data_IF_079033388246
#
_entry.id   IF_079033388246
#
_cell.length_a   1.000
_cell.length_b   1.000
_cell.length_c   1.000
_cell.angle_alpha   90.00
_cell.angle_beta   90.00
_cell.angle_gamma   90.00
#
_symmetry.space_group_name_H-M   'P 1'
#
loop_
_entity.id
_entity.type
_entity.pdbx_description
1 polymer ?
#
# COMPACT_ATOMS: atom_id res chain seq x y z
N UNK A 1 -6.99 -47.19 -15.50
CA UNK A 1 -6.87 -46.34 -14.61
C UNK A 1 -5.35 -45.89 -14.10
N UNK A 2 -4.20 -45.67 -14.30
CA UNK A 2 -3.21 -45.55 -13.85
C UNK A 2 -2.82 -44.45 -12.69
N UNK A 3 -3.37 -44.51 -12.12
CA UNK A 3 -2.91 -43.16 -10.19
C UNK A 3 -1.80 -43.49 -10.10
N UNK A 4 -1.07 -42.39 -10.30
CA UNK A 4 0.44 -41.98 -9.66
C UNK A 4 -0.09 -40.44 -8.74
N UNK A 5 0.11 -41.47 -8.19
CA UNK A 5 0.25 -40.45 -6.34
C UNK A 5 1.72 -40.76 -6.19
N UNK A 6 2.54 -39.86 -5.68
CA UNK A 6 3.92 -39.65 -5.22
C UNK A 6 4.58 -38.72 -5.52
N UNK A 7 4.08 -37.76 -4.36
CA UNK A 7 5.24 -36.49 -3.82
C UNK A 7 6.32 -37.66 -3.37
N UNK A 8 7.50 -36.98 -4.04
CA UNK A 8 8.48 -36.96 -3.36
C UNK A 8 9.97 -37.26 -4.59
N UNK A 9 10.59 -36.06 -4.62
CA UNK A 9 11.80 -35.86 -5.52
C UNK A 9 11.87 -34.51 -6.03
N UNK A 10 10.47 -33.47 -6.12
CA UNK A 10 10.83 -31.98 -6.45
C UNK A 10 10.98 -31.20 -5.55
N UNK A 11 11.44 -30.07 -5.78
CA UNK A 11 11.08 -28.61 -4.74
C UNK A 11 10.12 -28.28 -4.39
N UNK A 12 10.34 -28.01 -3.05
CA UNK A 12 9.20 -27.53 -2.28
C UNK A 12 8.66 -26.02 -3.00
N UNK A 13 7.03 -25.86 -3.42
CA UNK A 13 6.75 -24.86 -4.07
C UNK A 13 6.29 -24.15 -2.72
N UNK A 14 6.53 -22.63 -2.74
CA UNK A 14 6.37 -21.98 -2.14
C UNK A 14 5.03 -21.30 -2.70
N UNK A 15 4.11 -21.30 -2.54
CA UNK A 15 2.88 -19.66 -3.12
C UNK A 15 2.99 -18.83 -2.51
N UNK A 16 3.15 -17.83 -3.17
CA UNK A 16 3.05 -16.08 -2.92
C UNK A 16 1.70 -15.63 -3.32
N UNK A 17 0.38 -15.19 -2.74
CA UNK A 17 -0.13 -14.42 -3.06
C UNK A 17 -0.02 -13.09 -2.91
N UNK A 18 0.14 -12.68 -3.99
CA UNK A 18 0.63 -11.10 -3.92
C UNK A 18 -0.87 -9.88 -4.72
N UNK A 19 -0.59 -8.99 -4.76
CA UNK A 19 -1.20 -7.79 -5.36
C UNK A 19 -0.73 -8.05 -6.39
N UNK A 20 -2.55 -7.31 -7.67
CA UNK A 20 -2.22 -7.04 -9.08
C UNK A 20 -1.14 -6.21 -9.53
N UNK A 21 -1.16 -4.70 -8.45
CA UNK A 21 0.11 -3.85 -9.02
C UNK A 21 1.46 -4.50 -8.99
N UNK A 22 1.79 -4.50 -10.09
CA UNK A 22 3.85 -4.66 -10.23
C UNK A 22 3.72 -6.19 -10.11
N UNK A 23 2.88 -7.23 -11.05
CA UNK A 23 2.71 -8.27 -10.82
C UNK A 23 3.99 -8.80 -11.59
N UNK A 24 4.05 -8.49 -12.94
CA UNK A 24 5.57 -8.29 -13.80
C UNK A 24 6.82 -8.56 -12.87
N UNK A 25 6.49 -7.62 -11.63
CA UNK A 25 7.88 -7.17 -11.14
C UNK A 25 8.12 -8.57 -10.21
N UNK A 26 7.06 -8.71 -9.16
CA UNK A 26 6.88 -10.09 -8.29
C UNK A 26 7.28 -11.02 -8.98
N UNK A 27 6.45 -11.27 -10.20
CA UNK A 27 6.87 -12.95 -11.06
C UNK A 27 8.03 -12.89 -11.15
N UNK A 28 8.82 -11.89 -12.03
CA UNK A 28 10.30 -11.96 -12.24
C UNK A 28 11.36 -12.25 -10.75
N UNK A 29 10.97 -11.36 -9.80
CA UNK A 29 11.20 -11.76 -8.57
C UNK A 29 11.29 -12.78 -7.79
N UNK A 30 10.37 -13.54 -8.52
CA UNK A 30 9.98 -15.15 -7.64
C UNK A 30 10.81 -16.20 -8.65
N UNK A 31 10.13 -15.84 -9.71
CA UNK A 31 11.62 -16.54 -10.76
C UNK A 31 13.15 -16.54 -10.50
N UNK A 32 13.65 -15.68 -10.14
CA UNK A 32 14.87 -14.53 -9.95
C UNK A 32 15.27 -15.62 -8.67
N UNK A 33 14.42 -15.68 -7.66
CA UNK A 33 14.45 -16.61 -6.60
C UNK A 33 14.43 -17.82 -6.42
N UNK A 34 13.70 -18.35 -6.82
CA UNK A 34 13.81 -19.76 -7.62
C UNK A 34 14.83 -20.61 -8.46
N UNK A 35 15.28 -19.85 -9.11
CA UNK A 35 16.28 -19.78 -9.73
C UNK A 35 17.94 -19.75 -8.62
N UNK A 36 17.82 -18.73 -7.76
CA UNK A 36 19.16 -18.90 -7.00
C UNK A 36 18.87 -20.00 -6.20
N UNK A 37 17.85 -20.52 -5.59
CA UNK A 37 17.07 -21.48 -4.79
C UNK A 37 17.94 -22.71 -4.90
N UNK A 38 18.82 -22.63 -6.26
CA UNK A 38 19.41 -24.16 -6.53
C UNK A 38 18.49 -25.56 -6.30
N UNK A 39 17.33 -25.62 -6.54
CA UNK A 39 16.73 -26.92 -6.38
C UNK A 39 16.12 -26.76 -4.65
N UNK A 40 16.35 -26.06 -3.81
CA UNK A 40 15.58 -26.09 -2.64
C UNK A 40 14.62 -25.96 -2.77
N UNK A 41 14.00 -24.59 -3.56
CA UNK A 41 12.16 -24.70 -3.43
C UNK A 41 11.90 -23.71 -5.02
N UNK A 42 10.97 -23.42 -5.07
CA UNK A 42 10.25 -22.96 -6.36
C UNK A 42 9.24 -22.04 -5.63
N UNK A 43 9.33 -20.68 -6.11
CA UNK A 43 8.09 -19.92 -5.72
C UNK A 43 7.00 -19.79 -6.66
N UNK A 44 6.01 -19.93 -6.55
CA UNK A 44 4.43 -19.39 -7.44
C UNK A 44 3.98 -18.39 -7.06
N UNK A 45 3.78 -17.29 -7.52
CA UNK A 45 3.03 -16.32 -7.60
C UNK A 45 1.78 -16.25 -8.56
N UNK A 46 0.88 -16.45 -7.64
CA UNK A 46 -0.94 -16.10 -7.62
C UNK A 46 -1.34 -14.44 -7.42
N UNK A 47 -1.94 -14.04 -8.28
CA UNK A 47 -2.27 -12.46 -8.23
C UNK A 47 -3.93 -12.53 -7.08
N UNK A 48 -3.44 -11.70 -6.35
CA UNK A 48 -4.48 -11.26 -5.38
C UNK A 48 -6.01 -10.03 -6.14
N UNK A 49 -6.86 -9.84 -5.59
CA UNK A 49 -7.57 -9.09 -6.01
C UNK A 49 -6.85 -7.58 -6.18
N UNK A 50 -7.72 -6.76 -7.42
CA UNK A 50 -6.75 -5.38 -7.47
C UNK A 50 -7.65 -4.26 -6.38
N UNK A 51 -8.46 -4.14 -6.11
CA UNK A 51 -8.68 -3.08 -4.63
C UNK A 51 -8.40 -3.59 -3.45
N UNK A 52 -7.55 -2.65 -2.46
CA UNK A 52 -7.20 -3.03 -1.15
C UNK A 52 -8.42 -3.93 -0.91
N UNK A 53 -9.01 -3.32 -0.14
CA UNK A 53 -10.15 -3.96 0.65
C UNK A 53 -10.68 -5.27 0.30
N UNK A 54 -10.73 -5.50 -1.32
CA UNK A 54 -11.08 -6.85 -1.83
C UNK A 54 -9.70 -8.08 -1.38
N UNK A 55 -8.84 -7.19 -1.49
CA UNK A 55 -7.72 -8.43 -0.80
C UNK A 55 -7.59 -8.72 0.22
N UNK A 56 -7.80 -7.61 1.38
CA UNK A 56 -7.85 -7.90 2.58
C UNK A 56 -9.22 -9.05 3.15
N UNK A 57 -10.10 -8.64 2.49
CA UNK A 57 -11.20 -9.47 2.63
C UNK A 57 -11.53 -11.19 1.94
N UNK A 58 -10.67 -10.92 0.87
CA UNK A 58 -10.65 -12.37 0.35
C UNK A 58 -9.07 -12.87 1.17
N UNK A 59 -8.42 -12.14 1.84
CA UNK A 59 -6.81 -13.07 2.94
C UNK A 59 -7.82 -13.75 3.82
N UNK A 60 -8.51 -12.93 4.48
CA UNK A 60 -8.64 -13.07 5.56
C UNK A 60 -9.89 -14.54 5.31
N UNK A 61 -10.71 -13.92 4.72
CA UNK A 61 -11.76 -15.27 4.31
C UNK A 61 -11.37 -16.75 4.06
N UNK A 62 -10.47 -17.20 3.00
CA UNK A 62 -9.22 -17.78 2.84
C UNK A 62 -8.73 -18.47 4.22
N UNK A 63 -8.19 -18.02 4.85
CA UNK A 63 -7.46 -18.23 6.08
C UNK A 63 -7.92 -18.47 7.24
N UNK A 64 -9.25 -18.01 7.59
CA UNK A 64 -10.55 -18.32 8.52
C UNK A 64 -10.81 -19.90 7.67
N UNK A 65 -10.93 -19.86 6.17
CA UNK A 65 -11.70 -21.30 5.53
C UNK A 65 -10.60 -22.30 5.81
N UNK A 66 -9.35 -21.99 6.16
CA UNK A 66 -8.34 -23.07 6.42
C UNK A 66 -8.04 -23.31 5.02
N UNK A 67 -8.11 -22.61 3.81
CA UNK A 67 -7.10 -22.51 2.76
C UNK A 67 -5.28 -22.97 2.51
N UNK A 68 -5.44 -23.85 2.03
CA UNK A 68 -4.25 -24.17 2.16
C UNK A 68 -3.08 -23.94 0.63
N UNK A 69 -3.89 -22.95 0.35
CA UNK A 69 -3.32 -22.68 -1.35
C UNK A 69 -2.14 -22.07 -1.37
N UNK A 70 -1.73 -21.30 -0.66
CA UNK A 70 -0.28 -19.78 -0.38
C UNK A 70 -0.11 -20.34 1.08
N UNK A 71 1.26 -19.71 0.69
CA UNK A 71 2.00 -19.89 1.72
C UNK A 71 2.77 -18.19 2.06
N UNK A 72 2.59 -17.80 1.48
CA UNK A 72 3.15 -16.27 1.42
C UNK A 72 1.91 -15.58 1.13
N UNK A 73 2.24 -14.40 1.75
CA UNK A 73 0.07 -13.45 1.23
C UNK A 73 1.52 -12.01 1.30
N UNK A 74 0.99 -11.01 0.33
CA UNK A 74 1.81 -9.50 -0.03
C UNK A 74 0.27 -9.17 1.21
N UNK A 75 0.63 -8.47 2.12
CA UNK A 75 -0.01 -7.29 2.85
C UNK A 75 0.40 -6.11 2.51
N UNK A 76 -0.80 -5.15 3.11
CA UNK A 76 -0.87 -3.99 3.25
C UNK A 76 -0.08 -3.29 4.45
N UNK A 77 0.48 -2.20 4.37
CA UNK A 77 1.04 -1.58 5.60
C UNK A 77 0.01 -2.06 6.59
N UNK A 78 -1.32 -1.54 6.85
CA UNK A 78 -2.00 -1.12 7.57
C UNK A 78 -2.91 -2.46 8.21
N UNK A 79 -2.33 -3.54 7.94
CA UNK A 79 -3.13 -4.60 8.21
C UNK A 79 -1.99 -5.62 9.10
N UNK A 80 -1.02 -5.40 9.03
CA UNK A 80 0.04 -6.11 10.25
C UNK A 80 -0.28 -6.67 11.42
N UNK A 81 -1.15 -5.50 12.47
CA UNK A 81 -1.71 -5.67 13.48
C UNK A 81 -2.38 -6.39 13.27
N UNK A 82 -3.53 -6.74 12.71
CA UNK A 82 -4.79 -7.15 12.65
C UNK A 82 -4.48 -8.81 12.40
N UNK A 83 -3.41 -8.96 11.77
CA UNK A 83 -2.73 -10.58 11.06
C UNK A 83 -2.39 -11.18 11.73
N UNK A 84 -1.23 -10.04 12.51
CA UNK A 84 -0.40 -10.31 13.95
C UNK A 84 -1.59 -11.09 14.61
N UNK A 85 -2.45 -10.39 15.48
CA UNK A 85 -3.22 -10.64 16.92
C UNK A 85 -4.18 -11.36 16.24
N UNK A 86 -4.88 -11.91 15.31
CA UNK A 86 -5.51 -12.94 14.55
C UNK A 86 -4.41 -14.33 14.53
N UNK A 87 -3.50 -14.04 14.61
CA UNK A 87 -2.28 -14.92 14.45
C UNK A 87 -2.50 -15.66 12.83
N UNK A 88 -2.73 -15.00 12.10
CA UNK A 88 -2.68 -15.59 10.89
C UNK A 88 -1.53 -15.19 9.93
N UNK A 89 -0.84 -13.79 10.77
CA UNK A 89 0.57 -13.86 10.25
C UNK A 89 1.88 -14.46 11.02
N UNK A 90 2.64 -14.85 10.67
CA UNK A 90 3.53 -15.52 11.73
C UNK A 90 4.67 -15.03 12.09
N UNK A 91 5.51 -14.87 13.10
CA UNK A 91 6.21 -13.88 13.54
C UNK A 91 7.58 -14.29 13.03
N UNK A 92 8.39 -13.26 12.39
CA UNK A 92 9.61 -13.79 11.90
C UNK A 92 10.62 -14.53 13.07
N UNK A 93 11.39 -15.65 12.70
CA UNK A 93 12.54 -15.71 13.33
C UNK A 93 13.67 -14.71 14.09
N UNK A 94 14.41 -14.68 15.15
CA UNK A 94 14.92 -13.87 15.62
C UNK A 94 16.48 -13.07 14.59
N UNK A 95 16.80 -14.39 13.98
CA UNK A 95 17.63 -13.63 12.86
C UNK A 95 17.72 -13.71 11.79
N UNK A 96 16.10 -14.14 11.12
CA UNK A 96 15.92 -13.54 9.90
C UNK A 96 15.11 -12.02 10.45
N UNK A 97 14.26 -11.76 11.28
CA UNK A 97 13.65 -10.65 12.20
C UNK A 97 14.78 -9.31 11.57
N UNK A 98 16.71 -9.90 12.49
CA UNK A 98 17.27 -8.61 12.09
C UNK A 98 17.88 -8.52 10.91
N UNK A 99 18.17 -9.30 10.27
CA UNK A 99 18.31 -9.28 8.55
C UNK A 99 17.30 -8.44 7.69
N UNK A 100 15.36 -8.64 7.99
CA UNK A 100 14.96 -7.54 7.56
C UNK A 100 14.54 -6.58 7.60
N UNK A 101 15.18 -6.33 9.36
CA UNK A 101 15.70 -4.39 9.92
C UNK A 101 16.80 -4.11 9.30
N UNK A 102 17.73 -4.46 9.05
CA UNK A 102 19.50 -4.17 8.86
C UNK A 102 19.24 -3.64 7.47
N UNK A 103 18.32 -4.89 6.30
CA UNK A 103 17.89 -4.46 5.01
C UNK A 103 16.60 -3.76 4.51
N UNK A 104 15.77 -2.45 5.63
CA UNK A 104 14.36 -2.51 5.62
C UNK A 104 15.19 -0.63 5.93
N UNK A 105 14.02 0.15 5.17
CA UNK A 105 14.47 1.69 6.17
C UNK A 105 13.06 1.79 7.27
N UNK A 106 13.80 2.75 7.90
CA UNK A 106 13.18 2.39 9.39
C UNK A 106 11.48 2.73 9.02
N UNK A 107 10.94 3.53 8.15
CA UNK A 107 9.50 3.96 7.97
C UNK A 107 8.76 2.84 8.35
N UNK A 108 9.30 2.02 6.44
CA UNK A 108 8.41 0.75 6.56
C UNK A 108 8.34 -0.10 7.61
N UNK A 109 9.82 -0.08 8.54
CA UNK A 109 9.83 -1.18 8.98
C UNK A 109 9.18 -1.34 10.27
N UNK A 110 8.47 0.45 10.80
CA UNK A 110 7.59 0.47 11.83
C UNK A 110 6.64 -0.60 11.76
N UNK A 111 6.27 -0.13 10.28
CA UNK A 111 4.62 -0.87 9.95
C UNK A 111 4.50 -2.47 10.00
N UNK A 112 5.93 -3.20 9.65
CA UNK A 112 5.58 -4.57 9.61
C UNK A 112 6.25 -5.31 10.65
N UNK A 113 6.02 -4.50 12.09
CA UNK A 113 6.04 -4.77 13.09
C UNK A 113 5.07 -4.48 14.51
N UNK A 114 4.91 -5.33 15.11
CA UNK A 114 3.74 -5.40 16.43
C UNK A 114 4.17 -5.62 17.43
N UNK A 115 3.86 -5.66 18.49
CA UNK A 115 3.84 -5.38 20.04
C UNK A 115 5.71 -5.86 20.24
N UNK A 116 6.46 -5.00 19.30
CA UNK A 116 7.87 -5.28 19.45
C UNK A 116 8.57 -6.77 18.44
N UNK A 117 7.65 -6.99 17.52
CA UNK A 117 8.05 -8.36 16.73
C UNK A 117 7.57 -8.15 15.47
N UNK A 118 8.48 -8.82 14.39
CA UNK A 118 8.51 -8.65 12.79
C UNK A 118 7.22 -9.25 12.50
N UNK A 119 6.49 -9.11 11.77
CA UNK A 119 5.04 -9.87 11.00
C UNK A 119 5.62 -10.29 9.71
N UNK A 120 6.26 -8.98 9.23
CA UNK A 120 6.06 -8.54 7.66
C UNK A 120 8.04 -8.47 7.03
N UNK A 121 8.18 -8.75 5.70
CA UNK A 121 9.25 -8.49 5.35
C UNK A 121 9.06 -6.93 4.54
N UNK A 122 9.85 -5.58 4.73
CA UNK A 122 8.64 -5.09 3.24
C UNK A 122 9.35 -5.20 1.98
N UNK A 123 8.62 -5.68 1.07
CA UNK A 123 9.02 -5.32 -0.10
C UNK A 123 9.24 -3.81 -1.14
N UNK A 124 8.31 -2.97 -0.59
CA UNK A 124 8.01 -1.49 -0.88
C UNK A 124 7.60 -0.55 -0.34
N UNK A 125 7.89 0.60 -0.79
CA UNK A 125 6.97 1.74 -0.10
C UNK A 125 6.77 2.87 -0.67
N UNK A 126 5.68 3.59 -0.91
CA UNK A 126 4.47 4.30 -1.71
C UNK A 126 5.03 5.79 -1.04
N UNK A 127 5.02 6.31 -1.87
CA UNK A 127 4.78 7.59 -1.33
C UNK A 127 3.96 8.31 -2.72
N UNK A 128 2.98 9.53 -1.86
CA UNK A 128 2.48 10.01 -3.04
C UNK A 128 2.89 11.58 -3.75
N UNK A 129 3.28 11.48 -4.73
CA UNK A 129 3.36 12.64 -5.67
C UNK A 129 2.61 13.21 -6.43
N UNK A 130 3.03 14.61 -6.61
CA UNK A 130 2.13 15.46 -7.56
C UNK A 130 2.83 15.19 -8.87
N UNK A 131 1.86 14.66 -10.29
CA UNK A 131 2.32 14.66 -11.48
C UNK A 131 1.38 15.87 -11.83
N UNK A 132 1.96 16.17 -13.09
CA UNK A 132 0.99 17.38 -13.92
C UNK A 132 1.57 17.75 -15.30
N UNK A 133 0.88 18.40 -15.97
CA UNK A 133 1.48 18.38 -17.45
C UNK A 133 2.19 19.40 -17.87
N UNK A 134 3.53 19.64 -17.66
CA UNK A 134 4.46 21.16 -17.69
C UNK A 134 3.33 22.15 -18.98
N UNK A 135 2.91 21.37 -20.04
CA UNK A 135 2.33 22.97 -20.89
C UNK A 135 1.30 23.14 -20.43
N UNK A 136 1.02 23.00 -19.13
CA UNK A 136 -0.38 23.77 -18.82
C UNK A 136 0.30 24.75 -17.69
N UNK A 137 1.34 24.49 -17.34
CA UNK A 137 1.62 25.15 -15.91
C UNK A 137 2.22 26.34 -16.31
N UNK A 138 1.58 27.66 -15.42
CA UNK A 138 2.50 28.72 -16.13
C UNK A 138 3.87 28.94 -15.91
N UNK A 139 4.61 29.70 -16.07
CA UNK A 139 5.56 30.53 -16.36
C UNK A 139 6.39 30.57 -15.21
N UNK A 140 7.26 29.79 -14.87
CA UNK A 140 7.76 30.57 -13.22
C UNK A 140 9.01 31.55 -13.84
N UNK A 141 9.61 32.45 -12.76
CA UNK A 141 11.01 33.67 -13.15
C UNK A 141 12.09 33.04 -13.91
N UNK A 142 12.25 31.84 -14.22
CA UNK A 142 13.46 31.36 -14.75
C UNK A 142 12.73 31.17 -16.22
N UNK A 143 11.62 30.94 -16.58
CA UNK A 143 10.92 30.58 -17.52
C UNK A 143 10.75 28.84 -17.63
N UNK A 144 11.29 28.41 -16.70
CA UNK A 144 10.55 26.93 -16.56
C UNK A 144 8.79 26.95 -15.82
N UNK A 145 8.29 25.86 -16.30
CA UNK A 145 6.78 25.51 -15.66
C UNK A 145 7.07 25.35 -13.95
N UNK A 146 5.68 26.43 -13.06
CA UNK A 146 5.61 26.56 -12.45
C UNK A 146 4.65 25.68 -11.84
N UNK A 147 4.84 25.01 -11.05
CA UNK A 147 3.95 24.17 -10.38
C UNK A 147 2.61 24.53 -9.55
N UNK A 148 1.39 24.81 -9.28
CA UNK A 148 1.28 24.88 -7.72
C UNK A 148 1.67 23.99 -6.76
N UNK A 149 1.92 24.53 -5.88
CA UNK A 149 2.50 24.20 -4.44
C UNK A 149 1.20 23.86 -3.45
N UNK A 150 0.14 24.34 -2.97
CA UNK A 150 -0.78 23.66 -2.21
C UNK A 150 -2.29 23.29 -2.82
N UNK A 151 -3.26 22.62 -2.51
CA UNK A 151 -4.46 22.29 -3.09
C UNK A 151 -5.06 23.11 -3.31
N UNK A 152 -5.12 24.89 -2.55
CA UNK A 152 -6.13 25.81 -3.31
C UNK A 152 -5.67 26.41 -4.50
N UNK A 153 -4.38 26.32 -4.28
CA UNK A 153 -3.53 27.00 -5.99
C UNK A 153 -3.39 25.88 -7.25
N UNK A 154 -4.05 24.40 -6.47
CA UNK A 154 -4.20 23.55 -8.02
C UNK A 154 -5.90 24.02 -7.95
N UNK A 155 -6.77 23.90 -7.20
CA UNK A 155 -8.28 24.54 -7.48
C UNK A 155 -8.02 25.52 -8.46
N UNK A 156 -7.58 26.38 -7.70
CA UNK A 156 -7.38 27.81 -8.55
C UNK A 156 -6.75 27.36 -9.96
N UNK A 157 -6.07 26.85 -10.01
CA UNK A 157 -5.23 26.47 -12.00
C UNK A 157 -6.30 25.70 -12.46
N UNK A 158 -6.72 24.67 -11.80
CA UNK A 158 -7.89 23.82 -12.87
C UNK A 158 -9.15 24.51 -13.29
N UNK A 159 -9.69 25.66 -11.96
CA UNK A 159 -10.75 26.62 -12.51
C UNK A 159 -10.67 27.46 -13.46
N UNK A 160 -9.52 28.03 -13.67
CA UNK A 160 -8.98 28.47 -14.71
C UNK A 160 -8.64 27.91 -15.98
N UNK A 161 -8.03 26.83 -15.94
CA UNK A 161 -7.95 26.27 -17.31
C UNK A 161 -9.31 25.56 -17.61
N UNK A 162 -10.50 25.40 -16.64
CA UNK A 162 -11.33 25.43 -16.94
C UNK A 162 -12.04 26.27 -18.04
N UNK A 163 -12.08 27.33 -17.61
CA UNK A 163 -12.59 29.00 -18.20
C UNK A 163 -11.61 29.19 -19.42
N UNK A 164 -10.65 28.87 -19.67
CA UNK A 164 -10.05 28.72 -20.84
C UNK A 164 -10.80 27.41 -22.03
N UNK A 165 -11.19 26.59 -21.51
CA UNK A 165 -11.22 25.39 -22.07
C UNK A 165 -10.11 24.46 -22.53
N UNK A 166 -9.15 24.22 -21.51
CA UNK A 166 -8.40 23.53 -21.79
C UNK A 166 -8.40 22.68 -20.49
N UNK A 167 -7.87 21.02 -20.48
CA UNK A 167 -7.82 20.08 -19.38
C UNK A 167 -7.52 20.56 -18.08
N UNK A 168 -9.06 20.41 -17.37
CA UNK A 168 -8.89 21.53 -16.22
C UNK A 168 -8.85 20.44 -14.58
N UNK A 169 -9.40 18.75 -15.20
CA UNK A 169 -9.98 18.31 -14.14
C UNK A 169 -8.38 18.01 -12.82
N UNK A 170 -8.35 17.83 -11.95
CA UNK A 170 -7.98 17.46 -10.76
C UNK A 170 -7.71 15.71 -10.70
N UNK A 171 -6.64 15.10 -10.73
CA UNK A 171 -6.86 13.82 -10.85
C UNK A 171 -6.60 13.02 -9.16
N UNK A 172 -7.98 12.78 -8.34
CA UNK A 172 -7.21 12.17 -7.21
C UNK A 172 -8.46 11.06 -7.48
N UNK A 173 -7.93 10.74 -5.44
CA UNK A 173 -8.86 9.23 -5.31
C UNK A 173 -9.61 9.47 -4.51
N UNK A 174 -10.90 9.63 -5.02
CA UNK A 174 -11.88 10.17 -4.46
C UNK A 174 -13.26 9.16 -4.78
N UNK A 175 -12.78 8.39 -4.66
CA UNK A 175 -14.07 6.86 -5.45
C UNK A 175 -14.33 6.21 -3.31
N UNK A 176 -15.18 5.39 -2.98
CA UNK A 176 -15.36 4.65 -2.58
C UNK A 176 -14.70 3.43 -2.29
N UNK A 177 -13.33 3.73 -1.60
CA UNK A 177 -12.63 2.91 -1.46
C UNK A 177 -11.65 2.89 -0.28
N UNK A 178 -10.45 2.13 0.15
CA UNK A 178 -9.21 3.02 0.97
C UNK A 178 -8.86 4.04 0.61
N UNK A 179 -8.26 4.61 -0.90
CA UNK A 179 -7.95 5.62 -1.80
C UNK A 179 -8.07 7.08 -0.92
N UNK A 180 -9.86 7.45 -0.59
CA UNK A 180 -10.50 8.08 -0.34
C UNK A 180 -10.21 8.25 0.81
N UNK A 181 -9.57 7.49 2.07
CA UNK A 181 -9.44 7.25 3.78
C UNK A 181 -7.96 7.73 3.88
N UNK A 182 -6.75 7.11 2.34
CA UNK A 182 -5.76 7.76 2.64
C UNK A 182 -5.27 9.38 2.36
N UNK A 183 -6.17 9.59 1.15
CA UNK A 183 -6.18 11.16 1.02
C UNK A 183 -6.85 12.12 1.82
N UNK A 184 -7.55 11.54 2.53
CA UNK A 184 -8.23 12.35 3.92
C UNK A 184 -7.22 12.49 4.97
N UNK A 185 -6.50 11.10 5.25
CA UNK A 185 -5.54 10.64 6.29
C UNK A 185 -4.45 11.85 6.00
N UNK A 186 -4.43 12.12 4.71
CA UNK A 186 -3.10 12.95 4.30
C UNK A 186 -3.15 14.77 4.58
N UNK A 187 -4.57 14.56 4.10
CA UNK A 187 -4.72 16.20 4.66
C UNK A 187 -5.23 16.54 6.24
N UNK A 188 -5.78 15.31 6.66
CA UNK A 188 -5.80 15.49 8.45
C UNK A 188 -4.77 15.69 9.29
N UNK A 189 -3.87 14.99 8.72
CA UNK A 189 -2.32 14.90 9.18
C UNK A 189 -1.60 16.80 8.77
N UNK A 190 -1.83 17.17 7.75
CA UNK A 190 -1.32 17.72 7.06
C UNK A 190 -2.13 19.36 7.94
N UNK A 191 -3.13 19.20 7.91
CA UNK A 191 -4.15 20.01 8.80
C UNK A 191 -3.77 20.09 10.91
N UNK A 192 -2.63 18.81 11.16
CA UNK A 192 -2.40 18.64 12.22
C UNK A 192 -2.96 18.16 13.41
N UNK A 193 -3.93 16.94 12.68
CA UNK A 193 -4.93 16.23 13.24
C UNK A 193 -4.58 14.99 13.12
N UNK A 194 -5.54 13.63 13.78
CA UNK A 194 -5.47 12.45 13.90
C UNK A 194 -6.41 11.80 13.37
N UNK A 195 -6.54 10.61 12.86
CA UNK A 195 -7.72 9.75 13.39
C UNK A 195 -8.10 8.75 14.57
N UNK A 196 -7.12 8.45 14.65
CA UNK A 196 -7.10 7.88 16.46
C UNK A 196 -5.45 8.77 16.96
N UNK A 197 -5.67 8.69 18.29
CA UNK A 197 -4.84 8.26 19.37
C UNK A 197 -3.32 7.34 18.64
N UNK A 198 -2.64 7.82 19.85
CA UNK A 198 -1.03 7.72 19.75
C UNK A 198 -1.19 6.02 19.95
N UNK A 199 -2.41 5.71 21.16
CA UNK A 199 -2.32 3.89 21.24
C UNK A 199 -3.27 3.01 20.64
N UNK A 200 -4.39 3.42 19.65
CA UNK A 200 -4.71 3.54 18.55
C UNK A 200 -6.00 3.22 18.76
N UNK A 201 -6.37 3.74 20.24
CA UNK A 201 -7.62 3.13 20.79
C UNK A 201 -8.82 4.18 21.02
N UNK A 202 -8.40 5.63 20.86
CA UNK A 202 -9.50 6.46 20.57
C UNK A 202 -9.31 6.69 19.64
N UNK A 203 -10.49 7.19 19.02
CA UNK A 203 -11.29 8.41 17.66
C UNK A 203 -10.86 9.72 18.23
N UNK A 204 -10.19 10.30 17.72
CA UNK A 204 -9.47 11.87 17.73
C UNK A 204 -10.07 12.34 16.59
N UNK A 205 -10.20 12.11 15.37
CA UNK A 205 -10.93 12.69 14.20
C UNK A 205 -11.87 13.86 14.00
N UNK A 206 -12.45 13.81 15.33
CA UNK A 206 -13.26 15.26 15.87
C UNK A 206 -13.10 16.41 16.56
N UNK A 207 -11.37 16.29 16.83
CA UNK A 207 -10.55 17.20 18.21
C UNK A 207 -10.11 18.18 17.06
N UNK A 208 -10.56 19.27 17.42
CA UNK A 208 -10.49 20.57 16.87
C UNK A 208 -11.32 20.89 15.71
N UNK A 209 -10.38 21.42 15.02
CA UNK A 209 -11.19 22.43 13.94
C UNK A 209 -10.28 21.16 12.50
N UNK A 210 -9.29 20.36 12.41
CA UNK A 210 -8.05 19.63 11.73
C UNK A 210 -9.09 18.88 10.63
N UNK A 211 -10.17 18.23 11.02
CA UNK A 211 -10.98 17.44 9.71
C UNK A 211 -11.69 18.34 9.07
N UNK A 212 -12.12 19.36 9.46
CA UNK A 212 -12.81 20.28 9.02
C UNK A 212 -12.32 21.08 7.93
N UNK A 213 -11.12 21.34 8.05
CA UNK A 213 -10.05 21.86 7.07
C UNK A 213 -9.54 20.99 6.33
N UNK A 214 -9.57 19.50 6.20
CA UNK A 214 -9.28 18.78 5.13
C UNK A 214 -10.13 18.47 4.50
N UNK A 215 -11.88 18.10 5.11
CA UNK A 215 -12.75 18.04 4.06
C UNK A 215 -13.15 19.33 3.53
N UNK A 216 -12.45 20.54 3.74
CA UNK A 216 -12.97 21.79 3.02
C UNK A 216 -11.93 22.18 1.69
N UNK A 217 -10.78 21.44 2.35
CA UNK A 217 -9.67 21.28 0.80
C UNK A 217 -10.17 20.12 -0.13
N UNK A 218 -9.99 18.91 0.53
CA UNK A 218 -11.08 18.05 -0.23
C UNK A 218 -12.43 18.36 -1.61
N UNK A 219 -13.27 19.08 -0.53
CA UNK A 219 -14.51 19.14 -1.67
C UNK A 219 -13.96 20.65 -2.25
N UNK A 220 -12.95 21.41 -1.79
CA UNK A 220 -12.94 22.31 -3.04
C UNK A 220 -12.13 21.85 -4.17
N UNK A 221 -11.59 20.88 -4.16
CA UNK A 221 -10.78 19.46 -5.47
C UNK A 221 -11.41 18.86 -6.37
N UNK A 222 -12.60 18.21 -5.80
CA UNK A 222 -13.70 16.86 -6.00
C UNK A 222 -15.07 17.42 -5.96
#
# INVERSE_FOLDING_TARGET
MVACSSDEGGPTVLRFMGPADGVDQYTAAAEKCSDQADGRYTIEYDVSAKQTDDQRLQLARRIVGGDDSFDIMGLDVTWTAEFAEAGWAVEFPGDVAQRIEDGTLSGPMETATWDGRVYGAPLNTNTQLMWYRKSLMPEGPDGEPAPPETWTEIAELAGQLADEGEPSYVGVQAAQYEGVVVWFNSMLEAAGGSIVDESGREATIDEGDAARQALEVMHGVA
#
